data_IF_348806906057
#
_entry.id   IF_348806906057
#
_cell.length_a   1.000
_cell.length_b   1.000
_cell.length_c   1.000
_cell.angle_alpha   90.00
_cell.angle_beta   90.00
_cell.angle_gamma   90.00
#
_symmetry.space_group_name_H-M   'P 1'
#
loop_
_entity.id
_entity.type
_entity.pdbx_description
1 polymer ?
#
# COMPACT_ATOMS: atom_id res chain seq x y z
N UNK A 1 -1.38 9.08 1.51
CA UNK A 1 -1.74 10.58 2.05
C UNK A 1 -0.37 10.60 2.59
N UNK A 2 0.47 11.54 2.42
CA UNK A 2 1.82 12.37 2.58
C UNK A 2 1.28 13.22 3.90
N UNK A 3 2.10 13.37 4.42
CA UNK A 3 2.05 15.03 5.90
C UNK A 3 2.27 16.00 4.94
N UNK A 4 1.41 17.07 5.17
CA UNK A 4 0.86 17.78 4.25
C UNK A 4 0.03 17.76 2.81
N UNK A 5 -0.79 16.87 3.34
CA UNK A 5 -1.42 16.67 2.10
C UNK A 5 -1.27 16.74 0.63
N UNK A 6 -0.19 15.81 0.50
CA UNK A 6 0.17 16.05 -0.78
C UNK A 6 -0.32 13.96 -1.37
N UNK A 7 -1.06 14.67 -2.65
CA UNK A 7 -1.21 13.60 -3.29
C UNK A 7 -0.54 12.91 -4.02
N UNK A 8 0.03 11.65 -4.55
CA UNK A 8 0.87 11.71 -5.50
C UNK A 8 -0.08 10.56 -6.74
N UNK A 9 -0.76 10.48 -7.70
CA UNK A 9 -1.71 9.40 -8.12
C UNK A 9 -1.03 8.49 -8.67
N UNK A 10 0.27 8.76 -9.10
CA UNK A 10 0.97 7.88 -10.03
C UNK A 10 2.11 7.14 -9.11
N UNK A 11 2.67 8.08 -8.65
CA UNK A 11 3.69 7.32 -7.12
C UNK A 11 3.25 6.66 -6.30
N UNK A 12 1.93 6.60 -5.76
CA UNK A 12 0.98 6.02 -5.05
C UNK A 12 0.93 4.98 -5.32
N UNK A 13 1.03 4.51 -6.95
CA UNK A 13 0.42 3.01 -7.53
C UNK A 13 1.72 2.11 -7.35
N UNK A 14 2.93 2.71 -6.94
CA UNK A 14 4.09 1.62 -6.88
C UNK A 14 3.94 0.83 -5.76
N UNK A 15 2.89 1.46 -4.50
CA UNK A 15 2.38 0.18 -3.66
C UNK A 15 1.98 -0.87 -3.96
N UNK A 16 1.19 -1.33 -5.60
CA UNK A 16 0.79 -1.95 -6.36
C UNK A 16 1.45 -2.85 -7.18
N UNK A 17 3.18 -2.09 -7.04
CA UNK A 17 4.03 -2.56 -7.91
C UNK A 17 4.39 -3.90 -7.28
N UNK A 18 4.43 -5.16 -7.77
CA UNK A 18 5.19 -6.62 -7.19
C UNK A 18 6.45 -6.29 -7.37
N UNK A 19 7.24 -5.96 -8.16
CA UNK A 19 8.75 -6.11 -8.64
C UNK A 19 9.62 -5.36 -8.09
N UNK A 20 9.18 -4.31 -7.55
CA UNK A 20 9.86 -3.15 -6.46
C UNK A 20 9.95 -4.64 -5.29
N UNK A 21 11.31 -3.69 -4.45
CA UNK A 21 11.45 -4.08 -3.01
C UNK A 21 11.30 -2.99 -1.72
N UNK A 22 10.47 -3.79 -0.86
CA UNK A 22 10.47 -2.82 0.48
C UNK A 22 11.50 -2.67 1.61
N UNK A 23 12.43 -1.52 1.94
CA UNK A 23 12.56 -1.88 3.22
C UNK A 23 12.00 -0.97 4.15
N UNK A 24 12.55 -1.19 5.55
CA UNK A 24 12.08 -0.19 7.05
C UNK A 24 13.18 0.99 6.83
N UNK A 25 13.03 1.42 8.25
CA UNK A 25 13.83 2.46 8.21
C UNK A 25 15.43 2.04 8.52
N UNK A 26 15.73 0.89 9.12
CA UNK A 26 17.01 0.16 9.02
C UNK A 26 17.94 0.07 7.81
N UNK A 27 17.10 -0.38 6.84
CA UNK A 27 17.12 -0.86 5.50
C UNK A 27 16.91 -2.46 5.12
N UNK A 28 16.34 -2.53 6.25
CA UNK A 28 15.67 -4.59 6.08
C UNK A 28 14.55 -4.75 5.20
N UNK A 29 14.41 -5.30 4.38
CA UNK A 29 13.10 -5.92 4.13
C UNK A 29 12.38 -6.43 5.03
N UNK A 30 11.01 -6.65 4.82
CA UNK A 30 10.09 -6.54 5.96
C UNK A 30 8.63 -7.34 5.41
N UNK A 31 8.70 -7.75 3.81
CA UNK A 31 7.58 -7.94 3.51
C UNK A 31 7.66 -8.85 1.76
N UNK A 32 6.78 -9.70 1.67
CA UNK A 32 6.48 -10.29 0.78
C UNK A 32 5.47 -9.02 -0.42
N UNK A 33 6.55 -8.44 -1.36
CA UNK A 33 5.60 -7.18 -1.61
C UNK A 33 4.91 -7.74 -3.04
N UNK A 34 4.33 -8.80 -3.33
CA UNK A 34 3.43 -9.54 -4.52
C UNK A 34 2.46 -9.35 -3.66
N UNK A 35 2.71 -9.98 -2.67
CA UNK A 35 0.96 -9.86 -1.42
C UNK A 35 0.10 -8.68 -1.91
N UNK A 36 0.69 -7.75 -2.16
CA UNK A 36 0.06 -6.41 -2.84
C UNK A 36 -1.30 -5.99 -3.95
N UNK A 37 -0.89 -7.18 -4.71
CA UNK A 37 -1.84 -7.64 -6.04
C UNK A 37 -3.02 -8.39 -5.18
N UNK A 38 -2.63 -9.48 -4.52
CA UNK A 38 -4.09 -10.36 -3.61
C UNK A 38 -4.76 -9.35 -3.16
N UNK A 39 -3.77 -8.36 -1.99
CA UNK A 39 -4.79 -7.69 -1.17
C UNK A 39 -3.76 -6.21 -0.87
N UNK A 40 -3.84 -4.67 -1.44
CA UNK A 40 -3.05 -4.02 -0.47
C UNK A 40 -3.30 -3.82 1.03
N UNK A 41 -4.07 -4.39 1.62
CA UNK A 41 -4.50 -4.39 3.03
C UNK A 41 -3.68 -5.51 3.65
N UNK A 42 -3.27 -6.34 3.26
CA UNK A 42 -2.34 -7.12 3.78
C UNK A 42 -0.82 -6.72 3.77
N UNK A 43 -0.65 -5.82 3.37
CA UNK A 43 0.58 -4.98 3.07
C UNK A 43 0.43 -4.15 4.09
N UNK A 44 -0.24 -3.39 4.07
CA UNK A 44 -0.13 -2.05 4.82
C UNK A 44 -0.50 -2.40 6.62
N UNK A 45 -0.41 -3.77 6.94
CA UNK A 45 -0.14 -3.88 8.41
C UNK A 45 1.31 -4.18 8.73
N UNK A 46 2.07 -4.51 7.39
CA UNK A 46 3.62 -4.07 7.64
C UNK A 46 3.70 -3.27 7.98
N UNK A 47 3.69 -2.54 7.11
CA UNK A 47 3.84 -0.84 6.79
C UNK A 47 3.92 -0.33 7.71
N UNK A 48 2.88 -0.50 9.06
CA UNK A 48 2.52 0.02 10.32
C UNK A 48 3.32 -0.36 11.74
N UNK A 49 4.09 -1.47 11.31
CA UNK A 49 5.23 -1.96 12.51
C UNK A 49 6.29 -1.30 12.08
N UNK A 50 6.80 -0.74 11.07
CA UNK A 50 7.94 0.11 10.61
C UNK A 50 7.95 1.70 11.17
N UNK A 51 8.46 1.89 11.53
CA UNK A 51 8.71 3.49 11.61
C UNK A 51 8.35 4.46 10.40
N UNK A 52 9.74 4.01 9.76
CA UNK A 52 9.00 4.46 8.26
C UNK A 52 9.41 3.55 7.37
N UNK A 53 9.34 3.32 6.07
CA UNK A 53 9.25 2.33 5.23
C UNK A 53 9.30 3.01 4.09
N UNK A 54 10.10 2.52 2.90
CA UNK A 54 10.47 2.97 1.34
C UNK A 54 10.39 1.75 0.53
N UNK A 55 9.85 2.07 -0.82
CA UNK A 55 10.34 1.42 -1.94
C UNK A 55 11.42 1.78 -2.49
N UNK A 56 12.42 0.50 -2.85
CA UNK A 56 13.75 0.81 -3.58
C UNK A 56 13.45 0.65 -4.72
N UNK A 57 14.38 1.25 -6.15
CA UNK A 57 14.08 1.27 -7.23
C UNK A 57 15.58 1.88 -7.85
N UNK A 58 16.03 0.89 -8.75
CA UNK A 58 17.67 1.81 -9.56
C UNK A 58 16.62 2.26 -10.54
N UNK A 59 17.86 3.47 -11.52
CA UNK A 59 17.21 3.93 -12.05
C UNK A 59 16.98 3.75 -13.86
N UNK A 60 17.03 2.16 -14.01
CA UNK A 60 16.20 1.48 -15.10
C UNK A 60 14.50 1.30 -14.13
N UNK A 61 14.14 0.73 -13.32
CA UNK A 61 13.43 0.69 -12.56
C UNK A 61 12.24 1.63 -12.77
N UNK A 62 12.95 3.16 -12.18
CA UNK A 62 11.87 4.09 -12.38
C UNK A 62 11.78 4.57 -13.44
N UNK A 63 12.61 4.78 -14.30
CA UNK A 63 12.57 5.23 -15.97
C UNK A 63 11.53 4.06 -16.59
N UNK A 64 11.35 2.93 -16.48
CA UNK A 64 10.41 2.03 -16.85
C UNK A 64 9.14 2.44 -16.49
N UNK A 65 8.69 2.42 -15.06
CA UNK A 65 7.97 3.13 -14.22
C UNK A 65 7.24 4.34 -14.41
N UNK A 66 7.99 5.36 -15.07
CA UNK A 66 7.65 6.83 -15.41
C UNK A 66 7.39 6.87 -17.08
N UNK A 67 7.74 5.58 -17.17
CA UNK A 67 8.34 5.60 -18.98
C UNK A 67 6.88 6.19 -19.68
N UNK A 68 6.88 7.73 -20.32
CA UNK A 68 5.96 8.27 -21.29
C UNK A 68 4.74 8.99 -20.15
N UNK A 69 4.60 8.69 -19.07
CA UNK A 69 3.53 9.44 -18.09
C UNK A 69 4.54 10.77 -17.63
N UNK A 70 4.01 11.82 -18.43
CA UNK A 70 4.14 12.89 -17.92
C UNK A 70 4.08 13.56 -16.70
N UNK A 71 2.90 13.29 -16.12
CA UNK A 71 2.15 13.23 -15.02
C UNK A 71 3.05 12.67 -13.68
N UNK A 72 3.99 10.94 -13.67
CA UNK A 72 4.50 10.52 -13.10
C UNK A 72 6.50 11.35 -12.86
N UNK A 73 6.61 11.80 -14.43
CA UNK A 73 7.87 12.46 -14.19
C UNK A 73 7.63 14.59 -13.32
N UNK A 74 6.92 14.59 -13.47
CA UNK A 74 6.15 15.06 -12.39
C UNK A 74 5.83 15.29 -11.25
N UNK A 75 5.52 14.32 -10.62
CA UNK A 75 5.43 13.46 -9.51
C UNK A 75 6.64 13.57 -9.12
N UNK A 76 7.49 12.65 -9.94
CA UNK A 76 9.07 12.39 -9.22
C UNK A 76 9.56 13.74 -8.99
N UNK A 77 9.61 14.51 -9.92
CA UNK A 77 10.09 16.51 -9.29
C UNK A 77 9.59 16.45 -8.21
N UNK A 78 8.44 16.71 -8.27
CA UNK A 78 7.57 17.28 -7.08
C UNK A 78 7.68 16.42 -5.71
N UNK A 79 8.14 15.31 -5.68
CA UNK A 79 8.12 14.23 -4.77
C UNK A 79 9.41 14.32 -4.09
N UNK A 80 10.51 14.87 -4.72
CA UNK A 80 11.71 15.26 -4.36
C UNK A 80 11.95 16.19 -3.46
N UNK A 81 11.42 17.31 -4.32
CA UNK A 81 11.23 18.62 -4.05
C UNK A 81 10.50 18.92 -2.50
N UNK A 82 9.60 17.84 -2.01
CA UNK A 82 8.95 17.56 -1.04
C UNK A 82 9.67 16.89 0.58
N UNK A 83 10.70 16.23 0.04
CA UNK A 83 11.64 15.06 0.64
C UNK A 83 10.78 14.00 0.54
N UNK A 84 9.38 13.12 0.19
CA UNK A 84 9.34 11.93 -0.24
C UNK A 84 9.87 11.10 -0.89
N UNK A 85 10.34 11.76 -1.96
CA UNK A 85 11.12 10.73 -2.96
C UNK A 85 12.78 11.19 -3.00
N UNK A 86 13.50 10.35 -2.36
CA UNK A 86 15.37 10.36 -2.43
C UNK A 86 15.79 9.92 -3.39
N UNK A 87 16.65 10.63 -4.15
CA UNK A 87 17.66 10.19 -5.55
C UNK A 87 18.76 10.33 -5.09
N UNK A 88 19.48 9.43 -5.21
CA UNK A 88 20.87 9.15 -4.97
C UNK A 88 21.92 8.80 -6.35
N UNK A 89 23.24 8.74 -5.96
CA UNK A 89 23.81 8.14 -6.94
C UNK A 89 24.49 6.56 -6.64
N UNK A 90 24.41 5.94 -5.43
CA UNK A 90 24.68 5.08 -5.03
C UNK A 90 23.72 4.68 -4.04
N UNK A 91 23.48 3.01 -3.72
CA UNK A 91 23.02 2.87 -2.54
C UNK A 91 23.14 3.65 -1.20
N UNK A 92 24.76 3.65 -0.52
CA UNK A 92 25.06 4.22 0.31
C UNK A 92 24.54 5.63 0.79
N UNK A 93 25.13 6.18 -0.71
CA UNK A 93 24.50 7.53 -0.48
C UNK A 93 22.86 7.55 0.19
N UNK A 94 22.01 7.22 -0.80
CA UNK A 94 20.67 6.56 -0.50
C UNK A 94 20.03 6.30 1.31
N UNK A 95 20.79 5.35 1.51
CA UNK A 95 21.13 4.63 2.68
C UNK A 95 21.08 6.07 3.77
N UNK A 96 22.56 7.19 3.67
CA UNK A 96 22.34 8.33 4.21
C UNK A 96 21.26 8.97 4.56
N UNK A 97 20.84 9.50 3.26
CA UNK A 97 19.61 10.34 3.08
C UNK A 97 17.96 9.64 3.59
N UNK A 98 17.82 8.70 3.79
CA UNK A 98 17.19 7.97 3.94
C UNK A 98 17.05 7.72 6.08
N UNK A 99 17.84 7.55 6.04
CA UNK A 99 18.59 7.75 7.92
C UNK A 99 18.50 6.15 8.07
N UNK A 100 18.89 5.24 7.55
CA UNK A 100 18.81 3.94 7.29
C UNK A 100 20.71 3.62 7.27
N UNK A 101 21.07 2.17 7.92
CA UNK A 101 22.06 1.47 7.90
C UNK A 101 22.62 1.56 6.32
N UNK A 102 23.92 1.80 5.94
CA UNK A 102 23.93 1.60 4.73
C UNK A 102 24.74 0.22 4.94
N UNK A 103 25.26 -0.50 5.64
CA UNK A 103 25.58 -2.32 5.71
C UNK A 103 24.49 -3.38 5.20
N UNK A 104 23.04 -2.46 6.44
CA UNK A 104 21.94 -3.52 6.37
C UNK A 104 21.48 -3.42 4.94
N UNK A 105 21.36 -2.19 4.63
CA UNK A 105 20.97 -1.38 3.22
C UNK A 105 21.32 -2.49 2.24
N UNK A 106 23.14 -2.65 2.40
CA UNK A 106 24.17 -3.45 1.13
C UNK A 106 23.38 -5.10 1.22
N UNK A 107 23.66 -5.62 2.69
CA UNK A 107 23.46 -6.87 3.17
C UNK A 107 21.81 -7.11 2.41
N UNK A 108 20.93 -6.46 2.65
CA UNK A 108 19.54 -6.51 1.80
C UNK A 108 19.26 -6.87 0.50
N UNK A 109 20.16 -5.58 -0.02
CA UNK A 109 20.36 -5.71 -1.92
C UNK A 109 21.17 -7.06 -2.22
N UNK A 110 22.00 -7.58 -1.66
CA UNK A 110 22.76 -8.41 -1.84
C UNK A 110 22.31 -10.08 -1.73
N UNK A 111 21.68 -9.96 -0.55
CA UNK A 111 20.64 -11.31 -0.38
C UNK A 111 19.11 -11.28 -1.43
N UNK A 112 18.66 -10.07 -2.00
CA UNK A 112 17.72 -10.06 -2.61
C UNK A 112 17.78 -10.55 -3.86
N UNK A 113 19.42 -9.70 -4.35
CA UNK A 113 20.17 -10.17 -5.60
C UNK A 113 20.01 -11.58 -5.41
N UNK A 114 20.77 -12.11 -4.81
CA UNK A 114 21.13 -13.43 -4.66
C UNK A 114 19.71 -14.21 -4.99
N UNK A 115 18.46 -14.36 -4.09
CA UNK A 115 17.58 -14.69 -4.69
C UNK A 115 16.66 -14.88 -5.91
N UNK A 116 17.24 -13.30 -6.49
CA UNK A 116 16.55 -12.99 -8.04
C UNK A 116 17.30 -13.84 -8.71
N UNK A 117 19.00 -14.00 -8.81
CA UNK A 117 19.56 -15.06 -9.47
C UNK A 117 19.17 -16.73 -9.39
N UNK A 118 18.58 -16.98 -8.32
CA UNK A 118 18.46 -18.41 -7.68
C UNK A 118 17.05 -18.52 -8.14
N UNK A 119 16.38 -17.38 -8.51
CA UNK A 119 15.32 -17.69 -9.07
C UNK A 119 14.08 -18.23 -7.93
N UNK A 120 14.14 -18.04 -6.83
CA UNK A 120 13.52 -18.50 -5.34
C UNK A 120 13.94 -17.28 -4.21
N UNK A 121 12.70 -16.74 -3.52
CA UNK A 121 12.72 -15.83 -2.81
C UNK A 121 12.80 -16.36 -1.17
N UNK A 122 13.59 -17.35 -0.84
CA UNK A 122 13.54 -17.61 0.68
C UNK A 122 13.18 -17.29 1.69
N UNK A 123 13.18 -15.91 1.48
CA UNK A 123 13.47 -15.38 3.14
C UNK A 123 11.97 -14.65 3.21
N UNK A 124 10.94 -14.59 1.89
CA UNK A 124 9.71 -14.23 2.12
C UNK A 124 8.81 -14.82 1.12
N UNK A 125 9.47 -15.42 -0.06
CA UNK A 125 8.35 -15.85 -0.78
C UNK A 125 7.42 -15.56 -2.15
N UNK A 126 8.39 -14.34 -2.44
CA UNK A 126 7.88 -13.44 -3.80
C UNK A 126 8.10 -14.44 -4.71
N UNK A 127 6.88 -14.23 -5.68
CA UNK A 127 7.08 -15.43 -6.78
C UNK A 127 7.33 -14.68 -7.54
N UNK A 128 8.77 -15.92 -8.33
CA UNK A 128 9.85 -15.58 -9.63
C UNK A 128 9.65 -14.60 -10.57
N UNK A 129 8.54 -14.84 -11.10
CA UNK A 129 7.95 -13.79 -11.77
C UNK A 129 8.21 -12.38 -11.60
N UNK A 130 7.93 -12.07 -10.51
CA UNK A 130 7.39 -10.99 -10.12
C UNK A 130 9.23 -10.29 -9.65
N UNK A 131 10.10 -11.22 -8.88
CA UNK A 131 11.72 -11.01 -8.95
C UNK A 131 12.15 -10.34 -9.77
N UNK A 132 13.08 -8.82 -9.67
CA UNK A 132 13.68 -8.04 -10.18
C UNK A 132 15.03 -7.56 -9.36
N UNK A 133 16.30 -8.18 -10.10
CA UNK A 133 17.27 -7.91 -9.45
C UNK A 133 17.26 -6.28 -9.41
N UNK A 134 18.32 -5.52 -8.17
CA UNK A 134 18.57 -4.47 -8.70
C UNK A 134 19.81 -4.15 -9.08
N UNK A 135 20.29 -3.01 -9.55
CA UNK A 135 21.68 -2.43 -10.07
C UNK A 135 22.05 -2.10 -8.40
N UNK A 136 23.21 -2.52 -8.50
CA UNK A 136 24.47 -2.24 -7.52
C UNK A 136 24.96 -0.84 -7.57
N UNK A 137 25.27 -0.46 -9.12
CA UNK A 137 25.59 0.84 -9.56
C UNK A 137 24.71 1.79 -9.68
N UNK A 138 25.02 2.97 -10.00
CA UNK A 138 24.46 3.92 -11.07
C UNK A 138 23.32 4.91 -9.69
N UNK A 139 22.05 5.43 -10.29
CA UNK A 139 21.39 6.31 -9.98
C UNK A 139 20.50 5.55 -9.04
N UNK A 140 19.72 5.60 -8.07
CA UNK A 140 19.21 5.06 -7.07
C UNK A 140 18.18 5.67 -6.33
N UNK A 141 16.68 5.52 -6.21
CA UNK A 141 15.62 6.29 -5.44
C UNK A 141 15.31 5.17 -4.43
N UNK A 142 14.44 5.91 -3.24
CA UNK A 142 13.47 5.72 -2.43
C UNK A 142 12.43 6.51 -2.04
N UNK A 143 11.10 5.57 -2.40
CA UNK A 143 9.53 6.59 -2.52
C UNK A 143 9.54 6.37 -0.95
N UNK A 144 9.24 7.00 -0.05
CA UNK A 144 8.78 6.75 1.17
C UNK A 144 7.34 6.32 0.75
N UNK A 145 6.95 5.45 2.06
CA UNK A 145 5.26 4.53 2.03
C UNK A 145 4.78 4.74 3.19
N UNK A 146 3.41 4.95 3.29
CA UNK A 146 2.92 5.11 4.65
C UNK A 146 1.61 4.41 4.68
N UNK A 147 0.92 3.61 5.34
CA UNK A 147 -0.01 3.56 5.93
C UNK A 147 -1.20 4.34 5.91
N UNK A 148 -2.21 4.20 5.21
CA UNK A 148 -3.32 5.27 5.80
C UNK A 148 -4.50 4.78 6.17
N UNK A 149 -5.17 5.60 6.73
CA UNK A 149 -6.91 5.00 7.04
C UNK A 149 -7.58 5.65 6.23
N UNK A 150 -7.99 4.71 4.68
CA UNK A 150 -8.67 5.04 3.64
C UNK A 150 -10.63 5.12 3.80
N UNK A 151 -10.16 4.06 4.72
CA UNK A 151 -12.29 3.91 5.44
C UNK A 151 -12.31 2.94 6.94
N UNK A 152 -13.25 3.48 7.30
CA UNK A 152 -13.47 2.78 8.48
C UNK A 152 -14.45 1.06 7.82
N UNK A 153 -14.31 0.34 8.28
CA UNK A 153 -15.19 -1.11 8.12
C UNK A 153 -15.68 -1.29 9.29
N UNK A 154 -16.76 -2.36 9.08
CA UNK A 154 -17.14 -3.16 10.33
C UNK A 154 -17.56 -2.24 11.30
N UNK A 155 -18.18 -1.39 11.44
CA UNK A 155 -18.87 -0.29 12.61
C UNK A 155 -19.94 -0.95 13.03
N UNK A 156 -21.43 -0.62 12.74
CA UNK A 156 -22.09 -1.35 13.68
C UNK A 156 -22.91 -2.50 13.28
N UNK A 157 -23.20 -3.42 14.07
CA UNK A 157 -23.97 -4.27 13.48
C UNK A 157 -25.49 -4.25 13.32
N UNK A 158 -26.13 -4.76 12.16
CA UNK A 158 -27.39 -4.24 11.60
C UNK A 158 -28.08 -5.64 11.43
N UNK A 159 -29.43 -5.39 11.71
CA UNK A 159 -30.36 -6.56 10.81
C UNK A 159 -30.28 -6.33 9.72
N UNK A 160 -31.01 -7.13 8.75
CA UNK A 160 -31.73 -6.87 7.22
C UNK A 160 -32.24 -5.54 6.84
N UNK A 161 -32.90 -5.38 8.06
CA UNK A 161 -33.54 -4.22 7.56
C UNK A 161 -32.65 -2.54 8.16
N UNK A 162 -31.69 -3.00 8.09
CA UNK A 162 -30.41 -1.71 8.62
C UNK A 162 -30.34 -1.19 9.59
N UNK A 163 -31.54 -1.75 10.79
CA UNK A 163 -31.59 -1.31 12.11
C UNK A 163 -30.17 -1.94 12.86
N UNK A 164 -29.64 -0.76 13.61
CA UNK A 164 -28.24 -0.94 14.48
C UNK A 164 -29.53 -2.24 15.61
N UNK A 165 -28.34 -3.16 15.58
CA UNK A 165 -28.93 -4.07 16.81
C UNK A 165 -27.86 -3.75 18.34
N UNK A 166 -28.42 -4.26 19.28
CA UNK A 166 -27.74 -3.94 20.69
C UNK A 166 -26.63 -5.40 20.99
N UNK A 167 -26.58 -5.46 22.00
CA UNK A 167 -25.63 -6.86 22.37
C UNK A 167 -26.63 -7.91 22.37
N UNK A 168 -27.85 -8.26 22.46
CA UNK A 168 -28.83 -9.66 22.60
C UNK A 168 -29.53 -9.63 21.38
N UNK A 169 -29.15 -8.56 20.16
CA UNK A 169 -29.36 -8.81 18.47
C UNK A 169 -31.03 -8.22 18.74
N UNK A 170 -31.38 -7.51 19.22
CA UNK A 170 -32.24 -6.58 19.32
C UNK A 170 -32.43 -5.42 18.30
N UNK A 171 -33.36 -5.36 17.66
CA UNK A 171 -33.25 -3.72 16.99
C UNK A 171 -33.05 -2.36 17.78
N UNK A 172 -32.59 -1.76 17.84
CA UNK A 172 -32.75 -0.13 18.52
C UNK A 172 -33.65 0.50 17.79
N UNK A 173 -34.76 1.24 18.47
CA UNK A 173 -35.84 1.42 17.64
C UNK A 173 -35.72 3.30 17.10
N UNK A 174 -35.32 3.54 16.13
CA UNK A 174 -35.27 4.53 14.92
C UNK A 174 -33.71 4.44 14.70
N UNK A 175 -32.92 3.57 15.42
CA UNK A 175 -31.65 3.68 14.45
C UNK A 175 -30.98 2.86 13.71
N UNK A 176 -30.37 3.37 12.49
CA UNK A 176 -30.35 2.73 11.28
C UNK A 176 -28.92 3.18 10.61
N UNK A 177 -28.28 1.92 10.29
CA UNK A 177 -26.48 1.99 9.76
C UNK A 177 -26.55 1.70 8.19
N UNK A 178 -26.36 2.08 7.27
CA UNK A 178 -26.24 2.27 5.91
C UNK A 178 -24.55 2.27 5.69
N UNK A 179 -24.66 1.96 4.23
CA UNK A 179 -23.59 2.00 3.69
C UNK A 179 -22.25 1.26 4.22
N UNK A 180 -20.91 1.97 4.48
CA UNK A 180 -19.74 1.37 5.52
C UNK A 180 -19.76 1.49 7.10
N UNK A 181 -21.02 2.33 7.53
CA UNK A 181 -21.14 2.25 8.61
C UNK A 181 -21.85 1.26 9.10
N UNK A 182 -22.71 0.15 7.91
CA UNK A 182 -23.14 -1.08 8.19
C UNK A 182 -22.54 -2.25 8.11
N UNK A 183 -21.24 -2.20 7.78
CA UNK A 183 -20.72 -3.05 6.69
C UNK A 183 -20.24 -4.25 7.61
N UNK A 184 -21.17 -4.99 7.69
CA UNK A 184 -21.33 -6.12 8.60
C UNK A 184 -20.95 -7.24 7.31
N UNK A 185 -21.22 -6.69 6.02
CA UNK A 185 -20.64 -7.87 4.97
C UNK A 185 -19.51 -7.93 4.50
N UNK A 186 -18.45 -7.12 5.52
CA UNK A 186 -17.34 -7.33 5.15
C UNK A 186 -16.39 -8.38 6.20
N UNK A 187 -17.53 -8.22 7.08
CA UNK A 187 -16.84 -8.96 8.57
C UNK A 187 -15.26 -7.92 8.81
N UNK A 188 -14.12 -9.00 8.83
CA UNK A 188 -12.46 -8.59 9.03
C UNK A 188 -12.06 -7.64 8.12
N UNK A 189 -12.51 -8.30 7.06
CA UNK A 189 -11.79 -7.94 5.95
C UNK A 189 -12.71 -7.97 4.33
N UNK A 190 -11.89 -6.32 4.08
CA UNK A 190 -12.69 -5.95 2.65
C UNK A 190 -11.98 -6.29 1.82
N UNK A 191 -13.16 -7.30 0.54
CA UNK A 191 -12.55 -7.65 -0.43
C UNK A 191 -12.38 -6.79 -1.64
N UNK A 192 -11.25 -6.63 -1.70
CA UNK A 192 -10.47 -5.05 -2.77
C UNK A 192 -10.40 -5.53 -4.34
N UNK A 193 -10.33 -7.12 -4.17
CA UNK A 193 -10.51 -7.84 -5.84
C UNK A 193 -11.48 -7.65 -6.34
N UNK A 194 -12.88 -7.05 -5.51
CA UNK A 194 -14.13 -6.95 -6.47
C UNK A 194 -14.70 -5.73 -6.33
N UNK A 195 -13.89 -4.91 -7.84
CA UNK A 195 -14.24 -3.38 -8.12
C UNK A 195 -15.51 -2.88 -8.10
N UNK A 196 -15.23 -2.15 -7.05
CA UNK A 196 -17.04 -0.91 -7.36
C UNK A 196 -17.76 -1.42 -5.94
N UNK A 197 -17.04 -2.85 -4.97
CA UNK A 197 -18.23 -3.37 -4.44
C UNK A 197 -18.55 -2.68 -2.95
N UNK A 198 -17.76 -1.38 -2.94
CA UNK A 198 -18.01 -0.41 -1.69
C UNK A 198 -19.27 0.52 -2.03
N UNK A 199 -18.67 0.99 -3.63
CA UNK A 199 -19.80 2.29 -4.06
C UNK A 199 -21.03 1.29 -4.39
N UNK A 200 -21.36 0.41 -4.89
CA UNK A 200 -22.48 -0.51 -4.88
C UNK A 200 -23.19 -0.83 -4.14
N UNK A 201 -22.54 -1.12 -2.67
CA UNK A 201 -22.88 -1.28 -1.17
C UNK A 201 -23.67 -0.25 -0.78
N UNK A 202 -22.50 0.91 -0.86
CA UNK A 202 -23.33 2.02 -0.68
C UNK A 202 -24.98 2.94 -0.98
N UNK A 203 -24.60 2.54 -2.42
CA UNK A 203 -25.92 2.93 -3.05
C UNK A 203 -26.73 2.34 -3.01
N UNK A 204 -26.44 0.91 -3.34
CA UNK A 204 -27.63 -0.21 -3.39
C UNK A 204 -28.78 0.16 -1.87
N UNK A 205 -28.16 0.03 -0.38
CA UNK A 205 -28.15 0.81 0.51
C UNK A 205 -28.88 1.40 1.11
N UNK A 206 -28.24 2.84 0.40
CA UNK A 206 -28.90 3.93 0.30
C UNK A 206 -30.29 3.51 -0.66
N UNK A 207 -30.96 3.37 -1.45
CA UNK A 207 -32.18 3.17 -2.33
C UNK A 207 -32.97 2.20 -1.74
N UNK A 208 -31.91 0.91 -0.97
CA UNK A 208 -33.21 0.60 -0.34
C UNK A 208 -33.90 0.87 0.82
N UNK A 209 -33.28 2.08 1.61
CA UNK A 209 -33.83 2.69 2.71
C UNK A 209 -34.79 3.58 2.04
N UNK A 210 -34.62 4.46 1.43
CA UNK A 210 -35.31 5.30 1.05
C UNK A 210 -36.66 4.44 0.69
N UNK A 211 -36.74 3.24 -0.23
CA UNK A 211 -38.10 2.80 -0.48
C UNK A 211 -39.17 2.44 0.52
N UNK A 212 -38.29 2.18 2.05
CA UNK A 212 -38.60 1.72 2.74
C UNK A 212 -39.54 2.29 3.69
N UNK A 213 -39.47 4.05 3.14
CA UNK A 213 -40.59 5.37 4.06
C UNK A 213 -41.81 5.73 2.78
N UNK A 214 -41.99 5.17 1.99
CA UNK A 214 -43.38 5.16 1.19
C UNK A 214 -43.86 4.03 1.46
#
# INVERSE_FOLDING_TARGET
FFEGGYFCSVMNSLANIPWVLWVNERGERFVNEDLSLANHMITANPIRMCKQAFILMDEAMMNDYVAGDAQGLKELEDGQAKGIIFKASNWKDLASSIGADAEILSETLESYNGCCEAGDDSDFGKASEFMRPLSMEGTVYAVEIKSSLGKTMGSWKTDRNFNVVDEQAEPIAGLYAVGVEGAMIWANVYTMNISGSCGAHNICLLYTSDAADE
#
